data_IF_811252215521
#
_entry.id   IF_811252215521
#
_cell.length_a   1.000
_cell.length_b   1.000
_cell.length_c   1.000
_cell.angle_alpha   90.00
_cell.angle_beta   90.00
_cell.angle_gamma   90.00
#
_symmetry.space_group_name_H-M   'P 1'
#
loop_
_entity.id
_entity.type
_entity.pdbx_description
1 polymer ?
#
# COMPACT_ATOMS: atom_id res chain seq x y z
N UNK A 1 24.95 10.64 -0.56
CA UNK A 1 24.84 11.45 0.76
C UNK A 1 23.29 11.01 1.65
N UNK A 2 23.72 10.51 2.80
CA UNK A 2 22.06 10.59 3.68
C UNK A 2 20.82 12.01 3.75
N UNK A 3 19.72 11.51 3.68
CA UNK A 3 19.02 12.50 3.16
C UNK A 3 19.08 13.38 5.11
N UNK A 4 19.02 14.50 4.54
CA UNK A 4 18.63 15.25 5.95
C UNK A 4 16.94 15.07 6.45
N UNK A 5 16.85 15.38 7.61
CA UNK A 5 15.14 15.38 8.00
C UNK A 5 14.55 16.25 7.39
N UNK A 6 14.55 17.42 7.27
CA UNK A 6 13.93 18.19 6.52
C UNK A 6 13.61 17.60 5.14
N UNK A 7 14.45 17.50 4.45
CA UNK A 7 14.16 17.06 3.02
C UNK A 7 13.68 15.91 3.06
N UNK A 8 13.87 14.34 4.05
CA UNK A 8 12.70 13.66 3.49
C UNK A 8 10.69 13.89 4.05
N UNK A 9 10.87 14.90 5.09
CA UNK A 9 9.67 15.28 5.84
C UNK A 9 8.99 16.44 4.31
N UNK A 10 9.41 16.94 3.73
CA UNK A 10 9.19 17.18 2.44
C UNK A 10 8.68 16.69 1.47
N UNK A 11 9.39 15.34 0.86
CA UNK A 11 8.94 14.51 0.10
C UNK A 11 7.85 13.66 0.34
N UNK A 12 7.51 13.59 1.75
CA UNK A 12 6.57 12.37 2.53
C UNK A 12 5.64 13.17 1.99
N UNK A 13 5.74 14.43 2.71
CA UNK A 13 4.23 15.57 2.49
C UNK A 13 3.80 15.44 1.55
N UNK A 14 4.40 15.86 0.01
CA UNK A 14 4.33 15.89 -1.46
C UNK A 14 3.63 14.60 -1.83
N UNK A 15 4.53 13.67 -1.14
CA UNK A 15 4.18 12.42 -1.88
C UNK A 15 2.73 12.07 -1.23
N UNK A 16 2.13 12.34 0.20
CA UNK A 16 0.78 12.31 0.70
C UNK A 16 0.09 13.61 -0.08
N UNK A 17 0.64 14.39 -0.57
CA UNK A 17 -0.91 14.76 -1.35
C UNK A 17 -0.88 14.26 -2.73
N UNK A 18 0.18 13.99 -3.64
CA UNK A 18 0.00 13.10 -4.82
C UNK A 18 -1.22 12.14 -4.57
N UNK A 19 -0.85 11.25 -3.52
CA UNK A 19 -1.49 9.72 -3.18
C UNK A 19 -3.15 10.48 -2.84
N UNK A 20 -3.38 12.05 -2.21
CA UNK A 20 -4.36 12.26 -1.53
C UNK A 20 -4.80 12.60 -2.59
N UNK A 21 -4.75 12.95 -3.85
CA UNK A 21 -4.74 13.67 -4.93
C UNK A 21 -5.88 12.34 -5.82
N UNK A 22 -4.79 11.74 -5.92
CA UNK A 22 -5.25 10.13 -6.42
C UNK A 22 -6.62 9.43 -6.17
N UNK A 23 -6.45 9.69 -4.95
CA UNK A 23 -8.06 9.02 -3.95
C UNK A 23 -8.89 10.01 -4.16
N UNK A 24 -9.09 11.40 -4.25
CA UNK A 24 -9.93 12.29 -4.27
C UNK A 24 -10.88 12.12 -5.77
N UNK A 25 -9.55 12.17 -6.93
CA UNK A 25 -9.62 11.63 -8.65
C UNK A 25 -10.75 10.66 -8.62
N UNK A 26 -10.59 9.34 -7.66
CA UNK A 26 -11.04 8.00 -7.52
C UNK A 26 -12.83 8.18 -7.17
N UNK A 27 -12.47 8.92 -5.83
CA UNK A 27 -13.72 9.39 -5.41
C UNK A 27 -14.84 10.26 -6.51
N UNK A 28 -14.17 10.66 -6.88
CA UNK A 28 -14.86 12.00 -8.26
C UNK A 28 -15.45 11.08 -9.13
N UNK A 29 -14.80 10.14 -9.76
CA UNK A 29 -15.17 8.84 -10.80
C UNK A 29 -16.64 8.15 -10.19
N UNK A 30 -16.77 7.92 -8.78
CA UNK A 30 -17.54 6.92 -8.48
C UNK A 30 -18.71 7.67 -8.10
N UNK A 31 -18.87 8.99 -7.48
CA UNK A 31 -19.72 9.90 -6.96
C UNK A 31 -20.44 10.67 -8.15
N UNK A 32 -19.74 11.62 -9.33
CA UNK A 32 -19.91 12.60 -10.01
C UNK A 32 -20.31 11.61 -11.37
N UNK A 33 -21.96 12.46 -11.90
CA UNK A 33 -22.30 11.64 -13.54
C UNK A 33 -21.36 12.00 -14.09
N UNK A 34 -20.37 13.06 -14.04
CA UNK A 34 -20.59 14.11 -14.97
C UNK A 34 -18.89 14.70 -15.10
N UNK A 35 -17.66 13.26 -15.43
CA UNK A 35 -16.12 13.82 -16.14
C UNK A 35 -16.27 14.05 -17.05
N UNK A 36 -17.05 14.36 -18.45
CA UNK A 36 -16.73 13.94 -19.37
C UNK A 36 -15.22 14.38 -20.06
N UNK A 37 -14.45 15.05 -19.49
CA UNK A 37 -13.25 15.67 -19.86
C UNK A 37 -12.09 14.96 -19.01
N UNK A 38 -10.58 15.02 -19.71
CA UNK A 38 -9.61 14.52 -19.16
C UNK A 38 -9.50 15.72 -18.25
N UNK A 39 -9.43 17.18 -18.37
CA UNK A 39 -9.01 18.41 -17.60
C UNK A 39 -10.07 18.34 -16.20
N UNK A 40 -9.85 17.90 -15.17
CA UNK A 40 -11.02 18.00 -13.91
C UNK A 40 -10.07 18.67 -12.73
N UNK A 41 -11.15 19.49 -11.95
CA UNK A 41 -10.42 19.91 -10.58
C UNK A 41 -9.64 19.06 -9.86
N UNK A 42 -10.01 17.52 -10.03
CA UNK A 42 -9.84 16.41 -9.38
C UNK A 42 -8.32 15.69 -9.79
N UNK A 43 -8.27 16.11 -11.10
CA UNK A 43 -7.11 15.90 -11.90
C UNK A 43 -5.83 16.86 -11.24
N UNK A 44 -6.73 18.17 -11.27
CA UNK A 44 -5.55 19.34 -10.91
C UNK A 44 -4.63 19.16 -9.75
N UNK A 45 -5.40 18.38 -8.60
CA UNK A 45 -5.26 17.80 -6.84
C UNK A 45 -4.07 17.22 -7.82
N UNK A 46 -4.09 16.13 -8.27
CA UNK A 46 -3.04 14.74 -8.41
C UNK A 46 -1.73 15.47 -9.34
N UNK A 47 -2.46 15.67 -10.67
CA UNK A 47 -0.60 16.60 -10.54
C UNK A 47 -0.23 17.79 -10.29
N UNK A 48 -0.98 18.87 -9.51
CA UNK A 48 0.02 19.56 -9.26
C UNK A 48 0.73 18.87 -7.76
N UNK A 49 0.69 17.94 -7.41
CA UNK A 49 1.03 17.25 -6.08
C UNK A 49 2.40 16.69 -6.92
N UNK A 50 2.26 15.90 -8.17
CA UNK A 50 3.73 15.25 -8.85
C UNK A 50 4.25 16.81 -8.87
N UNK A 51 3.71 17.29 -9.66
CA UNK A 51 4.73 18.87 -10.31
C UNK A 51 4.92 19.35 -8.97
N UNK A 52 5.04 19.69 -7.91
CA UNK A 52 5.14 19.98 -6.67
C UNK A 52 6.86 19.26 -6.22
N UNK A 53 6.42 17.76 -6.49
CA UNK A 53 7.30 16.61 -6.29
C UNK A 53 8.60 16.54 -6.94
N UNK A 54 8.28 16.99 -8.52
CA UNK A 54 8.81 17.05 -9.55
C UNK A 54 9.79 17.83 -9.57
N UNK A 55 9.58 19.24 -9.23
CA UNK A 55 9.92 20.43 -9.06
C UNK A 55 11.39 20.24 -7.86
N UNK A 56 10.88 20.05 -6.45
CA UNK A 56 11.59 20.00 -5.36
C UNK A 56 12.72 19.10 -5.75
N UNK A 57 12.72 18.00 -6.40
CA UNK A 57 13.28 16.81 -6.37
C UNK A 57 14.32 17.34 -7.64
N UNK A 58 13.87 17.84 -8.80
CA UNK A 58 15.15 18.15 -9.66
C UNK A 58 15.56 20.14 -9.59
N UNK A 59 15.10 20.68 -8.84
CA UNK A 59 15.56 22.04 -8.12
C UNK A 59 16.69 21.26 -7.23
N UNK A 60 16.54 20.18 -6.46
CA UNK A 60 17.67 19.96 -5.48
C UNK A 60 18.96 19.45 -6.57
N UNK A 61 18.57 18.55 -7.14
CA UNK A 61 19.21 17.60 -8.29
C UNK A 61 20.30 18.53 -8.90
N UNK A 62 19.22 19.93 -9.87
CA UNK A 62 20.49 20.70 -10.75
C UNK A 62 20.98 21.57 -9.33
N UNK A 63 20.78 22.06 -8.54
CA UNK A 63 21.33 22.67 -7.32
C UNK A 63 22.63 22.36 -6.84
N UNK A 64 22.33 20.68 -6.76
CA UNK A 64 24.08 19.96 -6.25
C UNK A 64 24.52 19.77 -7.31
N UNK A 65 24.18 19.80 -8.26
CA UNK A 65 25.05 19.77 -9.80
C UNK A 65 25.67 20.98 -9.96
N UNK A 66 24.77 22.08 -9.65
CA UNK A 66 25.73 23.59 -10.09
C UNK A 66 26.97 23.55 -9.05
N UNK A 67 26.90 23.01 -7.57
CA UNK A 67 27.71 22.92 -7.27
C UNK A 67 29.11 21.99 -7.14
N UNK A 68 29.06 21.54 -8.44
CA UNK A 68 30.06 19.76 -8.82
C UNK A 68 29.82 18.77 -8.69
N UNK A 69 28.56 18.44 -7.69
CA UNK A 69 28.56 17.24 -7.27
C UNK A 69 28.36 15.65 -8.25
N UNK A 70 29.02 14.98 -8.30
CA UNK A 70 28.69 13.70 -8.77
C UNK A 70 27.46 13.62 -9.05
N UNK A 71 27.15 12.75 -10.47
CA UNK A 71 25.88 12.27 -10.73
C UNK A 71 25.26 11.78 -10.03
N UNK A 72 25.35 10.50 -9.42
CA UNK A 72 25.34 9.51 -8.50
C UNK A 72 24.66 10.54 -6.80
N UNK A 73 25.25 11.83 -6.63
CA UNK A 73 25.02 12.59 -5.58
C UNK A 73 24.31 13.37 -5.91
N UNK A 74 23.65 14.11 -7.32
CA UNK A 74 22.32 14.64 -7.40
C UNK A 74 21.60 14.87 -6.56
N UNK A 75 20.98 13.42 -5.74
CA UNK A 75 19.89 13.62 -4.82
C UNK A 75 20.43 12.59 -3.78
N UNK A 76 20.19 12.68 -2.35
CA UNK A 76 20.32 11.94 -1.51
C UNK A 76 20.05 10.56 -2.12
N UNK A 77 20.60 9.45 -0.96
CA UNK A 77 20.53 8.27 -1.12
C UNK A 77 18.89 7.76 -1.04
N UNK A 78 18.37 7.23 -2.28
CA UNK A 78 16.86 6.37 -2.34
C UNK A 78 16.19 7.60 -3.10
N UNK A 79 16.43 8.62 -3.67
CA UNK A 79 15.45 9.46 -4.36
C UNK A 79 15.74 9.64 -5.83
N UNK A 80 16.37 8.71 -6.10
CA UNK A 80 16.99 8.88 -7.73
C UNK A 80 15.79 8.46 -8.59
N UNK A 81 15.89 7.05 -7.69
CA UNK A 81 14.46 6.71 -8.35
C UNK A 81 12.96 7.36 -8.25
N UNK A 82 12.49 8.61 -7.36
CA UNK A 82 11.55 9.15 -7.09
C UNK A 82 11.59 9.60 -8.29
N UNK A 83 12.51 10.43 -8.54
CA UNK A 83 12.75 11.65 -9.63
C UNK A 83 12.55 10.79 -10.81
N UNK A 84 13.00 9.64 -11.47
CA UNK A 84 12.70 9.10 -12.29
C UNK A 84 10.97 8.61 -12.58
N UNK A 85 10.22 8.59 -11.22
CA UNK A 85 9.17 8.47 -11.16
C UNK A 85 8.32 9.24 -11.57
N UNK A 86 8.67 10.53 -10.92
CA UNK A 86 8.18 11.97 -11.23
C UNK A 86 7.89 12.07 -12.90
N UNK A 87 9.24 11.86 -13.34
CA UNK A 87 9.30 12.01 -14.72
C UNK A 87 8.27 11.06 -15.53
N UNK A 88 8.60 9.80 -15.46
CA UNK A 88 7.35 8.72 -15.58
C UNK A 88 6.16 8.72 -15.61
N UNK A 89 5.91 9.82 -14.37
CA UNK A 89 4.09 9.83 -13.91
C UNK A 89 3.69 11.27 -14.78
N UNK A 90 4.19 12.41 -14.96
CA UNK A 90 4.43 12.79 -16.04
C UNK A 90 4.03 12.81 -17.52
N UNK A 91 4.72 11.94 -17.78
CA UNK A 91 4.74 11.26 -19.45
C UNK A 91 3.40 10.48 -19.34
N UNK A 92 3.27 9.55 -18.46
CA UNK A 92 2.16 8.56 -18.01
C UNK A 92 0.91 9.53 -18.30
N UNK A 93 0.83 10.57 -17.69
CA UNK A 93 -0.48 11.47 -17.86
C UNK A 93 -0.33 12.14 -19.05
N UNK A 94 0.50 12.17 -20.03
CA UNK A 94 0.32 12.71 -21.32
C UNK A 94 0.14 11.43 -22.20
N UNK A 95 0.25 10.38 -21.63
CA UNK A 95 -0.07 9.23 -22.95
C UNK A 95 -1.39 9.08 -22.21
N UNK A 96 -2.04 8.81 -21.09
CA UNK A 96 -2.86 8.85 -20.75
C UNK A 96 -4.23 10.05 -21.36
N UNK A 97 -3.64 11.12 -21.21
CA UNK A 97 -4.76 12.15 -22.15
C UNK A 97 -4.62 11.75 -23.24
N UNK A 98 -3.68 11.18 -24.24
CA UNK A 98 -3.99 10.71 -25.54
C UNK A 98 -4.45 9.42 -25.74
N UNK A 99 -4.44 8.44 -24.59
CA UNK A 99 -4.93 7.51 -24.63
C UNK A 99 -6.62 7.73 -24.18
N UNK A 100 -7.46 8.66 -23.92
CA UNK A 100 -8.86 9.19 -23.57
C UNK A 100 -9.42 9.54 -24.50
N UNK A 101 -8.25 10.05 -25.50
CA UNK A 101 -8.82 11.14 -26.93
C UNK A 101 -9.10 10.34 -28.01
N UNK A 102 -7.81 8.79 -27.80
CA UNK A 102 -8.16 7.92 -29.23
C UNK A 102 -9.39 6.37 -28.82
N UNK A 103 -9.46 6.41 -27.63
CA UNK A 103 -10.17 5.38 -26.97
C UNK A 103 -11.42 5.22 -26.15
N UNK A 104 -11.44 6.20 -25.68
CA UNK A 104 -13.08 7.34 -24.94
C UNK A 104 -12.30 7.21 -23.37
N UNK A 105 -13.45 7.57 -22.70
CA UNK A 105 -13.05 7.32 -21.20
C UNK A 105 -13.30 6.29 -20.61
N UNK A 106 -12.01 5.21 -20.37
CA UNK A 106 -12.53 3.69 -19.55
C UNK A 106 -13.96 4.27 -18.88
N UNK A 107 -14.37 2.79 -18.50
CA UNK A 107 -15.46 2.47 -17.07
C UNK A 107 -14.91 1.49 -16.86
N UNK A 108 -15.28 1.26 -15.40
CA UNK A 108 -15.22 0.58 -13.97
C UNK A 108 -14.05 0.43 -14.55
N UNK A 109 -13.67 -1.22 -14.31
CA UNK A 109 -12.41 -2.24 -14.21
C UNK A 109 -11.23 -1.48 -15.21
N UNK A 110 -11.64 -1.02 -16.40
CA UNK A 110 -10.90 -0.34 -17.68
C UNK A 110 -10.21 0.56 -16.82
N UNK A 111 -10.41 1.60 -16.32
CA UNK A 111 -10.21 2.43 -15.71
C UNK A 111 -8.92 2.21 -14.82
N UNK A 112 -8.74 1.04 -14.24
CA UNK A 112 -7.35 0.66 -12.99
C UNK A 112 -6.62 0.17 -14.14
N UNK A 113 -6.76 -0.92 -14.72
CA UNK A 113 -5.92 -1.75 -15.55
C UNK A 113 -5.36 -1.33 -16.99
N UNK A 114 -5.93 -0.21 -17.59
CA UNK A 114 -5.63 0.21 -18.55
C UNK A 114 -3.60 0.66 -18.81
N UNK A 115 -3.14 0.52 -20.03
CA UNK A 115 -1.80 0.49 -19.86
C UNK A 115 -1.14 1.80 -19.50
N UNK A 116 -1.32 2.72 -19.69
CA UNK A 116 -1.38 4.09 -19.24
C UNK A 116 -1.37 4.08 -17.82
N UNK A 117 -3.20 3.52 -17.03
CA UNK A 117 -2.73 3.53 -15.27
C UNK A 117 -1.50 2.62 -15.15
N UNK A 118 -1.21 1.57 -15.47
CA UNK A 118 -0.91 0.78 -15.21
C UNK A 118 1.03 1.54 -15.19
N UNK A 119 1.29 1.91 -16.20
CA UNK A 119 2.80 3.05 -16.01
C UNK A 119 2.36 4.40 -14.74
N UNK A 120 1.11 4.55 -15.03
CA UNK A 120 1.02 5.68 -13.19
C UNK A 120 1.34 4.62 -12.32
N UNK A 121 0.42 3.70 -12.19
CA UNK A 121 1.02 2.97 -10.85
C UNK A 121 2.78 2.39 -10.35
N UNK A 122 3.14 2.11 -11.44
CA UNK A 122 4.00 1.78 -11.33
C UNK A 122 5.18 2.72 -11.12
N UNK A 123 5.13 4.22 -11.95
CA UNK A 123 5.70 5.55 -11.66
C UNK A 123 5.39 5.98 -9.93
N UNK A 124 4.23 5.95 -9.80
CA UNK A 124 3.62 6.19 -8.31
C UNK A 124 4.55 5.48 -7.11
N UNK A 125 4.26 4.41 -7.55
CA UNK A 125 5.51 3.10 -6.50
C UNK A 125 6.84 3.90 -6.39
N UNK A 126 7.34 4.03 -7.47
CA UNK A 126 8.83 4.37 -7.35
C UNK A 126 8.88 5.15 -6.79
N UNK A 127 7.89 6.81 -6.77
CA UNK A 127 7.77 7.74 -6.13
C UNK A 127 7.68 7.60 -4.90
N UNK A 128 6.89 6.92 -4.13
CA UNK A 128 6.68 7.20 -3.07
C UNK A 128 7.38 6.14 -1.84
N UNK A 129 8.26 5.83 -2.79
CA UNK A 129 9.05 4.59 -1.92
C UNK A 129 10.36 4.49 -1.36
N UNK A 130 10.69 6.58 -1.86
CA UNK A 130 11.65 7.29 -1.60
C UNK A 130 12.02 6.90 -0.59
N UNK A 131 11.42 7.32 0.45
CA UNK A 131 12.10 7.33 1.89
C UNK A 131 12.46 5.99 2.15
N UNK A 132 10.93 4.99 2.03
CA UNK A 132 11.78 3.49 2.65
C UNK A 132 13.45 3.04 2.31
N UNK A 133 13.22 3.42 0.85
CA UNK A 133 14.51 2.66 -0.14
C UNK A 133 15.98 3.65 1.02
N UNK A 134 15.65 5.06 0.69
CA UNK A 134 16.44 5.56 2.09
C UNK A 134 17.22 5.33 3.53
N UNK A 135 15.62 5.04 3.89
CA UNK A 135 15.90 4.40 5.40
C UNK A 135 17.12 3.06 5.23
N UNK A 136 16.56 1.77 4.40
CA UNK A 136 17.12 1.18 4.35
C UNK A 136 18.37 0.97 4.09
N UNK A 137 18.66 1.98 3.68
CA UNK A 137 20.53 1.93 3.15
C UNK A 137 21.25 2.31 4.92
N UNK A 138 20.29 3.11 5.41
CA UNK A 138 20.40 3.66 6.60
C UNK A 138 21.45 3.13 7.70
N UNK A 139 22.46 3.18 8.62
CA UNK A 139 22.30 2.84 10.00
C UNK A 139 20.97 2.91 11.00
N UNK A 140 20.76 1.81 11.64
CA UNK A 140 19.74 1.67 13.19
C UNK A 140 18.53 0.46 12.29
N UNK A 141 18.52 0.19 13.30
CA UNK A 141 16.92 -1.06 13.19
C UNK A 141 15.76 -0.29 13.60
N UNK A 142 15.81 0.69 14.16
CA UNK A 142 14.35 1.15 14.67
C UNK A 142 13.53 1.78 12.96
N UNK A 143 12.39 1.60 12.34
CA UNK A 143 12.15 2.54 11.46
C UNK A 143 11.34 3.80 11.57
N UNK A 144 12.11 5.11 10.69
CA UNK A 144 11.68 6.23 11.21
C UNK A 144 10.46 6.30 10.33
N UNK A 145 9.62 7.35 10.84
CA UNK A 145 8.34 7.60 10.62
C UNK A 145 8.31 7.76 9.14
N UNK A 146 9.23 8.03 8.59
CA UNK A 146 9.16 8.67 7.13
C UNK A 146 9.32 7.26 6.31
N UNK A 147 9.54 6.40 6.67
CA UNK A 147 9.49 4.94 5.80
C UNK A 147 8.52 4.47 6.33
N UNK A 148 7.62 4.46 7.25
CA UNK A 148 6.49 3.98 7.56
C UNK A 148 5.46 4.70 7.18
N UNK A 149 5.54 6.01 6.80
CA UNK A 149 4.64 6.40 5.81
C UNK A 149 4.93 6.14 4.34
N UNK A 150 5.79 6.11 4.31
CA UNK A 150 6.52 5.58 3.14
C UNK A 150 6.22 4.09 2.57
N UNK A 151 6.11 3.42 3.29
CA UNK A 151 5.52 1.91 3.12
C UNK A 151 3.63 1.90 3.43
N UNK A 152 3.16 2.99 4.06
CA UNK A 152 2.06 2.88 4.11
C UNK A 152 1.34 3.34 2.62
N UNK A 153 1.99 4.84 2.15
CA UNK A 153 2.00 4.76 1.01
C UNK A 153 2.07 3.89 -0.39
N UNK A 154 2.97 3.38 -0.26
CA UNK A 154 2.92 2.22 -0.81
C UNK A 154 2.11 0.70 -0.85
N UNK A 155 1.49 0.54 0.21
CA UNK A 155 0.03 -0.31 0.17
C UNK A 155 -1.10 0.24 -0.31
N UNK A 156 -1.16 1.82 -0.09
CA UNK A 156 -2.25 2.59 -0.61
C UNK A 156 -1.82 2.98 -1.99
N UNK A 157 -0.68 2.52 -2.87
CA UNK A 157 -0.74 2.50 -3.99
C UNK A 157 -1.48 1.24 -4.67
N UNK A 158 -0.97 0.01 -4.15
CA UNK A 158 -1.56 -1.30 -4.42
C UNK A 158 -3.34 -1.28 -4.42
N UNK A 159 -3.54 -0.99 -3.18
CA UNK A 159 -4.97 -1.22 -2.73
C UNK A 159 -6.33 0.17 -3.33
N UNK A 160 -5.14 0.85 -3.93
CA UNK A 160 -5.82 1.84 -5.23
C UNK A 160 -5.72 0.91 -6.48
N UNK A 161 -5.01 0.56 -7.29
CA UNK A 161 -5.34 -0.40 -8.09
C UNK A 161 -5.96 -1.91 -7.68
N UNK A 162 -5.81 -2.28 -6.75
CA UNK A 162 -6.83 -3.97 -6.62
C UNK A 162 -8.28 -3.16 -5.62
N UNK A 163 -8.75 -1.81 -5.58
CA UNK A 163 -9.90 -1.12 -5.18
C UNK A 163 -11.17 -2.02 -5.92
N UNK A 164 -11.31 -2.36 -7.05
CA UNK A 164 -12.40 -3.13 -7.22
C UNK A 164 -12.84 -4.16 -6.65
N UNK A 165 -12.01 -4.99 -5.89
CA UNK A 165 -12.42 -6.30 -5.16
C UNK A 165 -11.93 -5.98 -3.68
N UNK A 166 -11.37 -5.03 -3.16
CA UNK A 166 -11.23 -4.80 -1.63
C UNK A 166 -12.27 -4.70 -0.60
N UNK A 167 -11.83 -5.33 0.57
CA UNK A 167 -12.96 -6.00 1.54
C UNK A 167 -13.61 -4.13 2.51
N UNK A 168 -12.67 -3.02 2.27
CA UNK A 168 -13.16 -2.17 2.99
C UNK A 168 -13.82 -1.01 2.04
N UNK A 169 -13.92 -1.35 0.43
CA UNK A 169 -14.60 -1.20 -0.25
C UNK A 169 -15.81 -1.60 -0.75
N UNK A 170 -15.95 -2.99 -0.82
CA UNK A 170 -17.01 -4.10 -1.54
C UNK A 170 -17.10 -4.84 -0.07
N UNK A 171 -18.00 -4.51 0.60
CA UNK A 171 -18.57 -5.33 1.84
C UNK A 171 -19.35 -6.98 1.29
N UNK A 172 -18.92 -7.18 0.06
CA UNK A 172 -19.70 -8.75 -0.16
C UNK A 172 -19.97 -9.62 0.77
N UNK A 173 -19.39 -9.72 2.06
CA UNK A 173 -20.02 -10.74 3.08
C UNK A 173 -21.51 -9.98 3.61
N UNK A 174 -22.06 -9.02 3.03
CA UNK A 174 -23.05 -7.99 3.77
C UNK A 174 -23.67 -7.74 2.57
N UNK A 175 -23.36 -7.91 1.31
CA UNK A 175 -23.95 -7.24 0.00
C UNK A 175 -25.63 -7.95 -0.07
N UNK A 176 -26.43 -7.42 -0.22
CA UNK A 176 -27.98 -8.57 -0.78
C UNK A 176 -27.23 -8.30 -2.66
N UNK A 177 -27.58 -9.80 -2.78
CA UNK A 177 -27.13 -10.09 -4.15
C UNK A 177 -28.29 -10.91 -4.58
N UNK A 178 -28.90 -11.16 -6.06
CA UNK A 178 -29.40 -11.85 -6.32
C UNK A 178 -28.92 -13.42 -6.36
N UNK A 179 -30.13 -14.41 -5.83
CA UNK A 179 -29.38 -15.73 -5.93
C UNK A 179 -28.47 -16.22 -7.25
N UNK A 180 -28.54 -15.85 -8.46
CA UNK A 180 -27.73 -16.26 -9.04
C UNK A 180 -26.70 -15.61 -9.51
N UNK A 181 -25.98 -15.00 -8.60
CA UNK A 181 -25.37 -13.80 -8.55
C UNK A 181 -24.10 -14.46 -7.43
N UNK A 182 -24.97 -15.00 -6.45
CA UNK A 182 -24.50 -15.38 -4.75
C UNK A 182 -23.36 -15.87 -4.78
N UNK A 183 -22.79 -16.99 -5.86
CA UNK A 183 -21.90 -17.85 -5.95
C UNK A 183 -20.47 -17.05 -6.27
N UNK A 184 -20.81 -16.04 -7.04
CA UNK A 184 -19.62 -14.80 -8.05
C UNK A 184 -19.42 -13.74 -6.55
N UNK A 185 -20.57 -13.41 -5.89
CA UNK A 185 -20.26 -12.89 -4.65
C UNK A 185 -19.29 -12.88 -3.42
N UNK A 186 -19.70 -14.60 -3.42
CA UNK A 186 -19.02 -15.12 -2.29
C UNK A 186 -17.35 -15.16 -2.77
N UNK A 187 -17.14 -16.21 -4.23
CA UNK A 187 -15.82 -15.58 -4.82
C UNK A 187 -15.31 -14.73 -4.89
N UNK A 188 -15.81 -13.59 -5.05
CA UNK A 188 -14.57 -12.19 -4.91
C UNK A 188 -14.86 -11.77 -3.52
N UNK A 189 -15.72 -12.19 -2.87
CA UNK A 189 -15.31 -11.28 -1.43
C UNK A 189 -14.36 -12.47 -0.53
N UNK A 190 -14.08 -13.44 -1.13
CA UNK A 190 -13.27 -14.41 -0.38
C UNK A 190 -11.59 -13.94 -0.67
N UNK A 191 -12.01 -13.79 -2.77
CA UNK A 191 -10.45 -13.37 -3.14
C UNK A 191 -10.12 -11.98 -2.52
N UNK A 192 -11.10 -10.97 -2.05
CA UNK A 192 -10.79 -9.35 -1.88
C UNK A 192 -9.97 -9.68 -0.48
N UNK A 193 -10.58 -10.48 0.10
CA UNK A 193 -10.31 -10.75 1.74
C UNK A 193 -8.57 -11.20 2.04
N UNK A 194 -8.48 -12.76 0.81
CA UNK A 194 -6.95 -13.08 0.28
C UNK A 194 -6.22 -11.92 -0.22
N UNK A 195 -6.48 -11.34 -1.27
CA UNK A 195 -5.35 -10.42 -1.71
C UNK A 195 -5.00 -9.30 -0.67
N UNK A 196 -6.11 -8.55 0.15
CA UNK A 196 -5.72 -7.64 0.54
C UNK A 196 -5.02 -8.18 2.06
N UNK A 197 -5.10 -9.16 2.13
CA UNK A 197 -4.55 -10.27 3.49
C UNK A 197 -3.21 -10.16 3.14
N UNK A 198 -2.76 -10.64 2.02
CA UNK A 198 -1.45 -10.89 1.40
C UNK A 198 -0.95 -9.79 0.73
N UNK A 199 -1.44 -8.11 0.85
CA UNK A 199 -0.68 -6.69 0.56
C UNK A 199 -0.76 -6.27 1.71
N UNK A 200 -1.22 -6.64 3.01
CA UNK A 200 -1.31 -5.75 4.17
C UNK A 200 0.37 -6.37 5.02
N UNK A 201 -0.16 -7.89 5.43
CA UNK A 201 0.72 -9.17 5.51
C UNK A 201 2.07 -8.67 5.25
N UNK A 202 2.03 -8.53 3.80
CA UNK A 202 3.52 -8.53 3.12
C UNK A 202 4.53 -7.36 3.40
N UNK A 203 3.47 -6.34 3.23
CA UNK A 203 4.33 -4.80 3.35
C UNK A 203 5.02 -4.21 5.04
N UNK A 204 3.76 -5.35 5.91
CA UNK A 204 4.49 -5.91 7.56
C UNK A 204 5.97 -6.28 7.51
N UNK A 205 5.64 -7.53 6.53
CA UNK A 205 6.78 -8.56 7.39
C UNK A 205 8.17 -8.01 5.88
N UNK A 206 7.73 -7.30 4.92
CA UNK A 206 8.69 -6.27 4.14
C UNK A 206 9.37 -5.16 5.57
N UNK A 207 8.37 -5.04 6.16
CA UNK A 207 9.41 -3.81 7.01
C UNK A 207 10.39 -4.46 8.50
N UNK A 208 9.18 -5.60 8.76
CA UNK A 208 9.67 -6.40 9.54
C UNK A 208 10.91 -7.02 9.45
N UNK A 209 11.76 -7.68 8.28
CA UNK A 209 12.47 -8.28 7.75
C UNK A 209 13.64 -7.19 7.70
N UNK A 210 13.55 -5.98 8.27
CA UNK A 210 14.95 -4.95 8.36
C UNK A 210 14.67 -4.70 9.75
N UNK A 211 13.87 -3.80 10.21
CA UNK A 211 13.38 -2.76 10.67
C UNK A 211 12.70 -3.63 12.01
N UNK A 212 12.85 -3.09 13.42
CA UNK A 212 11.72 -3.10 14.69
C UNK A 212 11.22 -1.81 14.41
N UNK A 213 9.51 -2.01 14.37
CA UNK A 213 8.71 -1.22 14.47
C UNK A 213 8.30 -0.47 15.19
N UNK A 214 8.02 1.15 15.71
CA UNK A 214 7.72 1.74 16.40
C UNK A 214 6.06 1.36 16.90
N UNK A 215 5.97 1.55 18.14
CA UNK A 215 4.12 1.09 18.64
C UNK A 215 3.53 1.65 17.79
N UNK A 216 2.40 1.70 17.17
CA UNK A 216 1.54 2.60 16.24
C UNK A 216 1.40 2.95 14.52
N UNK A 217 3.05 1.69 14.35
CA UNK A 217 3.29 1.62 12.88
C UNK A 217 2.13 1.05 12.13
N UNK A 218 1.82 -0.07 12.64
CA UNK A 218 0.77 -0.70 11.74
C UNK A 218 -0.85 -0.45 11.82
N UNK A 219 -1.05 0.33 13.25
CA UNK A 219 -2.55 1.07 12.94
C UNK A 219 -2.34 2.01 12.42
N UNK A 220 -0.77 2.75 12.23
CA UNK A 220 -0.49 3.72 10.89
C UNK A 220 -1.08 2.98 9.68
N UNK A 221 -0.52 2.59 9.34
CA UNK A 221 -0.04 1.61 7.73
C UNK A 221 -2.14 1.09 7.14
N UNK A 222 -2.40 0.36 8.13
CA UNK A 222 -3.86 -0.21 7.97
C UNK A 222 -5.02 1.25 8.27
N UNK A 223 -4.64 1.80 9.08
CA UNK A 223 -5.91 2.90 9.58
C UNK A 223 -5.70 3.96 8.48
N UNK A 224 -4.62 4.70 7.68
CA UNK A 224 -4.53 5.66 6.80
C UNK A 224 -4.99 5.01 5.39
N UNK A 225 -4.76 3.57 5.02
CA UNK A 225 -4.57 2.72 4.17
C UNK A 225 -6.44 2.85 3.42
N UNK A 226 -7.19 2.27 5.26
CA UNK A 226 -8.48 2.10 5.38
C UNK A 226 -9.04 3.52 5.22
N UNK A 227 -8.83 4.77 5.52
CA UNK A 227 -9.40 5.62 5.46
C UNK A 227 -10.13 6.04 4.13
N UNK A 228 -8.32 5.88 3.51
CA UNK A 228 -7.90 6.01 1.89
C UNK A 228 -9.36 5.24 0.94
N UNK A 229 -9.03 4.29 1.41
CA UNK A 229 -10.04 3.37 0.98
C UNK A 229 -11.83 3.53 0.97
N UNK A 230 -11.76 3.23 1.96
CA UNK A 230 -13.31 3.59 2.93
C UNK A 230 -14.06 4.74 2.56
N UNK A 231 -13.26 6.06 2.30
CA UNK A 231 -13.94 7.14 1.53
C UNK A 231 -14.32 7.19 0.02
N UNK A 232 -13.80 5.68 -0.55
CA UNK A 232 -14.18 5.46 -2.06
C UNK A 232 -15.68 5.30 -2.15
N UNK A 233 -16.25 4.92 -1.39
CA UNK A 233 -17.70 4.12 -1.08
C UNK A 233 -18.63 5.06 0.09
N UNK A 234 -17.99 5.70 1.11
CA UNK A 234 -18.03 5.99 1.75
C UNK A 234 -18.42 5.27 3.13
N UNK A 235 -17.76 4.08 3.02
CA UNK A 235 -17.62 3.54 4.07
C UNK A 235 -16.88 3.50 5.65
N UNK A 236 -17.19 4.91 6.29
CA UNK A 236 -16.17 5.56 7.29
C UNK A 236 -16.38 4.74 8.50
N UNK A 237 -17.42 3.49 8.76
CA UNK A 237 -17.73 2.98 9.73
C UNK A 237 -15.98 1.58 9.63
N UNK A 238 -16.19 1.48 8.45
CA UNK A 238 -14.90 0.73 8.73
C UNK A 238 -13.30 0.64 9.03
N UNK A 239 -13.10 2.21 8.76
CA UNK A 239 -11.82 3.03 9.07
C UNK A 239 -11.35 2.85 10.38
N UNK A 240 -12.59 2.68 11.75
CA UNK A 240 -12.38 2.53 13.04
C UNK A 240 -11.72 0.75 13.09
N UNK A 241 -12.03 -0.18 11.92
CA UNK A 241 -11.41 -1.43 12.30
C UNK A 241 -10.25 -1.94 11.67
N UNK A 242 -10.19 -0.78 10.66
CA UNK A 242 -8.77 -1.03 9.79
C UNK A 242 -7.54 -0.16 11.56
N UNK A 243 -8.06 0.46 11.91
CA UNK A 243 -7.09 0.76 13.14
C UNK A 243 -7.64 0.23 14.37
N UNK A 244 -8.34 -0.35 14.80
CA UNK A 244 -8.30 -1.21 15.40
C UNK A 244 -7.46 -2.18 15.10
N UNK A 245 -7.70 -3.03 14.20
CA UNK A 245 -6.99 -4.12 13.66
C UNK A 245 -5.14 -4.01 13.16
N UNK A 246 -5.35 -3.19 12.84
CA UNK A 246 -3.77 -2.17 13.38
C UNK A 246 -2.68 -2.40 15.09
N UNK A 247 -4.05 -1.31 15.65
CA UNK A 247 -3.25 -1.55 16.96
C UNK A 247 -3.52 -2.93 17.93
N UNK A 248 -4.25 -3.75 17.55
CA UNK A 248 -4.18 -5.39 18.04
C UNK A 248 -2.57 -6.00 17.16
N UNK A 249 -2.25 -5.82 16.02
CA UNK A 249 -1.15 -5.89 15.30
C UNK A 249 0.05 -5.50 15.98
N UNK A 250 -0.27 -4.17 16.40
CA UNK A 250 1.00 -3.37 17.48
C UNK A 250 1.13 -4.28 18.39
N UNK A 251 -0.02 -4.33 19.09
CA UNK A 251 0.43 -5.26 20.84
C UNK A 251 1.00 -6.74 20.30
N UNK A 252 0.76 -7.11 19.60
CA UNK A 252 1.14 -8.77 18.87
C UNK A 252 2.68 -8.40 18.65
N UNK A 253 3.02 -7.36 17.73
CA UNK A 253 4.10 -7.27 17.52
C UNK A 253 5.14 -6.57 18.76
N UNK A 254 4.58 -6.24 19.69
CA UNK A 254 5.42 -5.75 21.14
C UNK A 254 5.48 -6.73 21.91
N UNK A 255 4.75 -7.64 21.75
CA UNK A 255 4.69 -8.68 22.77
C UNK A 255 5.29 -9.65 22.13
N UNK A 256 5.43 -10.34 21.08
CA UNK A 256 5.94 -11.46 20.02
C UNK A 256 7.46 -10.95 19.78
N UNK A 257 7.89 -9.51 19.60
CA UNK A 257 8.83 -8.84 19.27
C UNK A 257 9.56 -10.25 17.63
N UNK A 258 8.57 -9.73 17.28
CA UNK A 258 8.81 -10.87 15.54
C UNK A 258 10.13 -10.12 14.93
N UNK A 259 11.00 -10.87 14.37
CA UNK A 259 11.57 -10.69 13.05
C UNK A 259 13.05 -11.41 12.61
N UNK A 260 13.55 -11.08 11.78
CA UNK A 260 14.69 -12.36 11.48
C UNK A 260 15.50 -12.93 12.01
N UNK A 261 15.60 -12.51 13.40
CA UNK A 261 16.51 -13.36 14.64
C UNK A 261 15.60 -14.21 15.12
N UNK A 262 14.21 -13.85 15.11
CA UNK A 262 12.92 -14.46 15.65
C UNK A 262 12.21 -14.96 14.60
N UNK A 263 12.47 -16.43 14.13
CA UNK A 263 11.44 -16.96 13.18
C UNK A 263 10.14 -17.82 13.75
N UNK A 264 10.17 -18.48 15.01
CA UNK A 264 9.44 -18.41 15.42
C UNK A 264 7.85 -17.54 15.84
N UNK A 265 8.53 -16.54 16.76
CA UNK A 265 7.50 -15.34 16.83
C UNK A 265 7.23 -14.55 15.64
N UNK A 266 7.63 -14.41 14.44
CA UNK A 266 7.60 -13.80 13.15
C UNK A 266 5.95 -14.53 12.16
N UNK A 267 6.66 -15.98 12.47
CA UNK A 267 5.87 -16.84 12.22
C UNK A 267 4.43 -17.16 12.57
N UNK A 268 4.47 -17.06 14.02
CA UNK A 268 3.05 -17.02 14.77
C UNK A 268 2.27 -15.35 14.81
N UNK A 269 3.04 -14.42 14.69
CA UNK A 269 2.18 -13.16 14.62
C UNK A 269 1.96 -12.74 13.04
N UNK A 270 2.57 -13.58 12.08
CA UNK A 270 2.38 -13.30 10.76
C UNK A 270 0.56 -14.43 10.24
N UNK A 271 0.39 -15.12 11.51
CA UNK A 271 -0.66 -15.80 11.27
C UNK A 271 -1.81 -15.09 12.18
N UNK A 272 -1.38 -15.08 13.32
CA UNK A 272 -2.66 -14.11 14.15
C UNK A 272 -3.26 -12.71 13.60
N UNK A 273 -1.93 -11.80 13.05
CA UNK A 273 -2.04 -10.57 12.52
C UNK A 273 -3.66 -11.06 11.50
N UNK A 274 -3.68 -11.36 10.44
CA UNK A 274 -4.31 -12.08 9.35
C UNK A 274 -5.72 -12.40 10.01
N UNK A 275 -5.41 -13.31 10.75
CA UNK A 275 -6.97 -13.85 12.02
C UNK A 275 -7.32 -12.71 12.41
N UNK A 276 -6.99 -11.94 13.28
CA UNK A 276 -7.38 -11.29 13.93
C UNK A 276 -8.21 -9.97 13.55
N UNK A 277 -7.32 -9.74 12.17
CA UNK A 277 -7.80 -8.60 11.03
C UNK A 277 -9.02 -8.85 10.30
N UNK A 278 -8.86 -10.17 10.07
CA UNK A 278 -10.19 -10.84 9.14
C UNK A 278 -11.85 -10.72 9.82
N UNK A 279 -11.24 -11.17 11.70
CA UNK A 279 -12.48 -11.96 12.19
C UNK A 279 -12.96 -10.62 12.78
N UNK A 280 -12.04 -9.48 13.14
CA UNK A 280 -12.84 -8.21 13.46
C UNK A 280 -13.01 -7.76 12.55
N UNK A 281 -13.31 -7.77 11.22
CA UNK A 281 -13.84 -7.12 9.86
C UNK A 281 -14.73 -7.81 9.84
N UNK A 282 -15.16 -9.24 10.00
CA UNK A 282 -16.65 -9.82 9.43
C UNK A 282 -17.19 -9.95 10.91
N UNK A 283 -17.05 -9.48 12.51
CA UNK A 283 -17.57 -9.61 13.14
C UNK A 283 -18.78 -7.63 13.14
N UNK A 284 -17.33 -7.21 12.75
CA UNK A 284 -17.88 -5.65 12.95
C UNK A 284 -18.80 -5.68 11.70
N UNK A 285 -18.60 -6.23 10.01
CA UNK A 285 -19.93 -6.21 9.18
C UNK A 285 -20.89 -7.16 9.99
N UNK A 286 -20.65 -7.79 10.58
CA UNK A 286 -22.06 -8.47 10.98
C UNK A 286 -22.71 -7.79 11.72
N UNK A 287 -22.36 -7.23 12.72
CA UNK A 287 -22.71 -6.42 13.96
C UNK A 287 -23.49 -4.84 13.39
N UNK A 288 -23.18 -3.98 12.14
CA UNK A 288 -23.42 -2.68 11.99
C UNK A 288 -24.46 -2.85 10.13
N UNK A 289 -23.91 -4.66 9.81
CA UNK A 289 -24.88 -4.62 8.51
C UNK A 289 -25.24 -5.65 8.11
N UNK A 290 -25.13 -7.00 8.94
CA UNK A 290 -25.48 -8.58 9.01
C UNK A 290 -24.93 -9.05 7.65
N UNK A 291 -24.31 -10.48 7.92
CA UNK A 291 -23.18 -11.12 6.93
C UNK A 291 -24.26 -12.03 6.20
N UNK A 292 -24.56 -12.33 5.06
CA UNK A 292 -25.26 -13.07 4.30
C UNK A 292 -24.41 -14.64 3.98
N UNK A 293 -23.24 -14.83 4.90
CA UNK A 293 -22.63 -15.94 4.28
C UNK A 293 -22.98 -16.96 5.24
N UNK A 294 -22.76 -18.10 5.13
CA UNK A 294 -23.24 -19.50 5.82
C UNK A 294 -21.97 -19.29 6.81
N UNK A 295 -21.45 -20.06 8.18
CA UNK A 295 -20.58 -19.95 8.84
C UNK A 295 -19.47 -20.83 8.48
N UNK A 296 -19.55 -21.76 7.18
CA UNK A 296 -18.38 -21.99 6.88
C UNK A 296 -17.31 -21.14 6.02
N UNK A 297 -18.14 -20.14 5.41
CA UNK A 297 -17.05 -19.14 4.49
C UNK A 297 -16.37 -18.12 5.73
N UNK A 298 -17.24 -17.79 7.03
CA UNK A 298 -16.47 -16.99 7.85
C UNK A 298 -15.28 -17.76 8.20
N UNK A 299 -15.38 -19.02 8.85
CA UNK A 299 -14.45 -19.85 9.73
C UNK A 299 -13.02 -20.01 8.44
N UNK A 300 -13.81 -20.69 6.90
CA UNK A 300 -12.61 -20.59 5.78
C UNK A 300 -11.84 -19.44 5.74
N UNK A 301 -12.51 -18.24 5.65
CA UNK A 301 -11.86 -16.96 5.40
C UNK A 301 -10.95 -16.47 6.13
N UNK A 302 -11.06 -16.71 7.84
CA UNK A 302 -10.14 -16.13 8.71
C UNK A 302 -9.24 -17.18 8.57
N UNK A 303 -9.02 -18.56 9.11
CA UNK A 303 -7.99 -19.49 8.30
C UNK A 303 -6.96 -19.49 7.34
N UNK A 304 -7.55 -19.14 6.25
CA UNK A 304 -7.09 -18.94 5.01
C UNK A 304 -6.20 -17.54 5.09
N UNK A 305 -6.82 -16.44 5.78
CA UNK A 305 -6.03 -14.98 5.88
C UNK A 305 -4.91 -15.84 6.58
N UNK A 306 -4.86 -16.55 7.63
CA UNK A 306 -3.69 -16.60 8.81
C UNK A 306 -2.50 -17.64 7.79
N UNK A 307 -3.29 -18.04 6.98
CA UNK A 307 -2.48 -19.64 6.36
C UNK A 307 -1.62 -18.59 5.41
N UNK A 308 -2.02 -17.53 4.83
CA UNK A 308 -1.42 -16.87 3.69
C UNK A 308 -0.25 -15.85 4.73
N UNK A 309 -0.74 -15.29 5.58
CA UNK A 309 0.26 -14.63 6.24
C UNK A 309 1.70 -15.73 6.69
N UNK A 310 1.15 -16.39 7.32
CA UNK A 310 2.33 -18.06 7.67
C UNK A 310 2.62 -18.13 6.45
N UNK A 311 2.49 -18.79 5.20
CA UNK A 311 3.04 -18.66 4.29
C UNK A 311 4.13 -17.65 3.47
N UNK A 312 3.54 -16.28 3.80
CA UNK A 312 4.26 -14.66 3.75
C UNK A 312 5.82 -14.76 4.02
N UNK A 313 5.60 -15.40 5.28
CA UNK A 313 6.44 -15.14 6.45
C UNK A 313 7.49 -16.03 6.21
N UNK A 314 7.48 -17.11 5.00
CA UNK A 314 8.60 -17.66 4.52
C UNK A 314 9.52 -17.27 3.73
N UNK A 315 8.98 -16.24 2.97
CA UNK A 315 9.27 -15.50 1.53
C UNK A 315 10.34 -14.42 2.36
N UNK A 316 9.75 -13.80 3.52
CA UNK A 316 10.48 -12.46 4.28
C UNK A 316 11.74 -12.98 5.79
N UNK A 317 11.91 -14.37 5.54
CA UNK A 317 12.89 -15.17 6.18
C UNK A 317 12.80 -16.30 6.00
N UNK A 318 13.75 -16.87 4.95
CA UNK A 318 14.34 -17.85 4.72
C UNK A 318 14.95 -19.03 5.83
N UNK A 319 14.79 -19.97 5.73
CA UNK A 319 15.39 -21.28 6.70
C UNK A 319 16.88 -21.04 6.18
N UNK A 320 17.82 -21.11 7.21
CA UNK A 320 19.03 -21.83 8.10
C UNK A 320 19.44 -21.86 6.67
N UNK A 321 20.30 -21.78 5.98
CA UNK A 321 21.16 -23.09 4.76
C UNK A 321 21.93 -23.79 5.62
N UNK A 322 21.85 -24.94 5.00
CA UNK A 322 23.18 -25.80 5.75
C UNK A 322 24.57 -25.55 5.55
N UNK A 323 25.53 -25.08 6.70
CA UNK A 323 26.32 -24.69 6.32
C UNK A 323 27.44 -25.63 4.90
N UNK A 324 27.86 -25.42 4.01
CA UNK A 324 28.31 -26.25 3.38
C UNK A 324 29.60 -26.31 4.33
N UNK A 325 29.94 -27.48 4.20
CA UNK A 325 31.11 -28.00 5.32
C UNK A 325 32.64 -27.62 4.81
N UNK A 326 33.19 -26.50 5.50
CA UNK A 326 34.40 -26.13 5.16
C UNK A 326 35.11 -27.30 4.81
N UNK A 327 35.74 -27.67 3.63
CA UNK A 327 36.77 -29.07 3.31
C UNK A 327 37.70 -28.48 4.55
N UNK A 328 38.33 -29.54 5.18
CA UNK A 328 39.23 -29.82 6.25
C UNK A 328 40.66 -29.30 4.70
N UNK A 329 41.16 -27.95 5.01
CA UNK A 329 42.07 -28.10 4.99
C UNK A 329 43.33 -28.75 4.87
N UNK A 330 43.46 -29.48 4.11
CA UNK A 330 45.23 -30.99 4.32
C UNK A 330 46.17 -29.81 4.20
#
# INVERSE_FOLDING_TARGET
>A
MLPPRGFEGTVVALSIWLMAGAYLDAWAHRHLTKLETFFTPWHAVLYSGMLALLIFLATTALRNQARGNEPDRMLPTGYGLSLVGCALFGLGGVIDMFWHLRFGIEVSLQALISPPHLLLMAALGLIVTGPLRAAWKRPGLRAPWTAVISATLLLSTFTFFDQFDQPLVNTWPASEVLPASARYAQELGILGIMVQTALLTGVILYLLSRFTLPFGSIALIAGLNGALLGSLEQNFDLIAVAIVGGLLADVVTRWLRPGPRRVIPLRVAAFMGPVGVSSLYLVALQMTRGINWPFNLWLGSILVSGAIGFLLSYLAVQPERPDMLSEPRQ
#
